data_IF_545032304968
#
_entry.id   IF_545032304968
#
_cell.length_a   1.000
_cell.length_b   1.000
_cell.length_c   1.000
_cell.angle_alpha   90.00
_cell.angle_beta   90.00
_cell.angle_gamma   90.00
#
_symmetry.space_group_name_H-M   'P 1'
#
loop_
_entity.id
_entity.type
_entity.pdbx_description
1 polymer ?
#
# COMPACT_ATOMS: atom_id res chain seq x y z
N UNK A 1 8.94 -31.60 60.89
CA UNK A 1 9.63 -30.16 60.35
C UNK A 1 10.69 -30.12 61.29
N UNK A 2 11.95 -30.64 60.29
CA UNK A 2 13.51 -29.97 60.54
C UNK A 2 14.11 -30.89 59.13
N UNK A 3 14.19 -29.72 58.25
CA UNK A 3 15.23 -30.19 57.09
C UNK A 3 15.41 -28.86 55.84
N UNK A 4 14.50 -27.48 56.54
CA UNK A 4 14.47 -26.81 55.39
C UNK A 4 15.09 -25.18 55.94
N UNK A 5 16.14 -25.55 56.95
CA UNK A 5 17.02 -24.95 57.43
C UNK A 5 18.83 -24.59 57.25
N UNK A 6 18.93 -25.50 55.95
CA UNK A 6 20.60 -25.44 56.00
C UNK A 6 21.39 -24.88 54.49
N UNK A 7 19.98 -24.35 53.11
CA UNK A 7 20.81 -23.93 52.15
C UNK A 7 21.07 -22.64 51.98
N UNK A 8 20.51 -21.96 52.51
CA UNK A 8 20.45 -20.20 52.48
C UNK A 8 21.81 -19.49 52.99
N UNK A 9 22.42 -20.12 53.88
CA UNK A 9 24.04 -19.54 54.96
C UNK A 9 25.12 -19.78 53.73
N UNK A 10 24.90 -20.70 52.99
CA UNK A 10 26.30 -20.88 51.28
C UNK A 10 26.56 -20.21 50.52
N UNK A 11 25.23 -19.33 50.42
CA UNK A 11 25.36 -17.79 49.63
C UNK A 11 25.90 -16.85 50.00
N UNK A 12 26.19 -16.70 51.21
CA UNK A 12 26.84 -15.20 51.82
C UNK A 12 28.20 -15.16 51.84
N UNK A 13 29.20 -15.76 51.53
CA UNK A 13 30.54 -16.22 52.42
C UNK A 13 31.52 -15.78 50.96
N UNK A 14 31.26 -15.59 49.54
CA UNK A 14 31.98 -15.40 48.34
C UNK A 14 32.22 -14.20 47.65
N UNK A 15 31.70 -13.14 48.32
CA UNK A 15 32.01 -11.59 47.96
C UNK A 15 32.30 -10.69 48.46
N UNK A 16 33.58 -11.04 49.11
CA UNK A 16 34.50 -10.08 49.73
C UNK A 16 36.16 -9.98 49.99
N UNK A 17 36.67 -10.47 48.83
CA UNK A 17 37.92 -10.57 48.48
C UNK A 17 38.06 -10.12 47.11
N UNK A 18 38.42 -9.00 46.86
CA UNK A 18 39.69 -8.57 46.18
C UNK A 18 39.76 -6.55 46.22
N UNK A 19 40.29 -6.06 46.93
CA UNK A 19 40.45 -4.57 46.83
C UNK A 19 41.81 -4.44 47.84
N UNK A 20 42.83 -4.53 46.53
CA UNK A 20 44.18 -3.34 47.45
C UNK A 20 45.05 -3.88 46.29
N UNK A 21 45.74 -2.10 46.21
CA UNK A 21 47.17 -2.45 45.30
C UNK A 21 47.22 -2.27 44.21
N UNK A 22 47.99 -1.73 43.54
CA UNK A 22 49.13 -0.22 43.92
C UNK A 22 48.89 0.50 42.61
N UNK A 23 48.77 2.04 43.03
CA UNK A 23 49.94 3.15 42.12
C UNK A 23 50.84 2.34 41.44
N UNK A 24 51.34 3.18 40.77
CA UNK A 24 52.77 3.80 40.27
C UNK A 24 52.95 4.71 39.04
N UNK A 25 52.93 5.62 39.15
CA UNK A 25 53.36 6.64 38.14
C UNK A 25 54.34 6.39 37.52
N UNK A 26 54.25 6.79 36.10
CA UNK A 26 55.66 7.19 35.22
C UNK A 26 54.76 8.17 33.90
N UNK A 27 55.75 9.40 34.41
CA UNK A 27 55.42 10.54 33.21
C UNK A 27 56.38 10.04 32.19
N UNK A 28 56.22 10.48 31.27
CA UNK A 28 57.33 10.84 29.90
C UNK A 28 56.62 11.41 28.68
N UNK A 29 57.64 12.81 29.01
CA UNK A 29 57.20 14.06 27.94
C UNK A 29 57.41 14.44 26.57
N UNK A 30 56.36 15.44 26.43
CA UNK A 30 56.21 15.85 25.39
C UNK A 30 57.22 16.49 24.07
N UNK A 31 57.78 16.79 22.98
CA UNK A 31 59.10 17.39 23.09
C UNK A 31 58.09 18.48 21.88
N UNK A 32 58.58 19.45 21.80
CA UNK A 32 58.25 21.07 21.72
C UNK A 32 58.36 21.28 20.19
N UNK A 33 57.11 21.73 19.43
CA UNK A 33 57.19 22.48 18.26
C UNK A 33 57.70 23.49 17.73
N UNK A 34 59.03 23.35 16.95
CA UNK A 34 59.55 24.79 16.28
C UNK A 34 58.32 25.59 15.59
N UNK A 35 58.61 26.68 15.64
CA UNK A 35 58.10 27.82 14.76
C UNK A 35 58.75 27.93 13.23
N UNK A 36 58.15 28.32 12.02
CA UNK A 36 58.77 28.82 11.26
C UNK A 36 57.84 29.83 10.97
N UNK A 37 58.39 31.32 10.39
CA UNK A 37 57.93 32.09 9.93
C UNK A 37 57.85 32.32 8.28
N UNK A 38 55.96 32.80 8.03
CA UNK A 38 56.01 32.77 6.51
C UNK A 38 56.62 33.70 5.40
N UNK A 39 56.85 32.75 3.99
CA UNK A 39 56.93 33.60 3.11
C UNK A 39 55.72 34.04 2.30
N UNK A 40 55.73 35.24 1.78
CA UNK A 40 54.65 35.87 0.36
C UNK A 40 55.30 35.23 -0.72
N UNK A 41 54.12 35.01 -1.25
CA UNK A 41 53.90 34.88 -2.54
C UNK A 41 52.79 33.66 -3.40
N UNK A 42 51.60 33.82 -3.65
CA UNK A 42 50.96 32.99 -4.32
C UNK A 42 49.66 33.73 -4.46
N UNK A 43 49.16 35.00 -4.88
CA UNK A 43 48.07 35.72 -4.94
C UNK A 43 47.75 35.83 -6.37
N UNK A 44 48.48 36.35 -7.61
CA UNK A 44 48.34 36.05 -8.89
C UNK A 44 47.74 35.52 -9.84
N UNK A 45 48.08 33.94 -9.34
CA UNK A 45 47.37 33.04 -10.18
C UNK A 45 45.67 32.60 -10.42
N UNK A 46 45.54 32.55 -9.22
CA UNK A 46 43.53 32.51 -9.02
C UNK A 46 42.67 33.17 -9.55
N UNK A 47 43.19 34.65 -9.99
CA UNK A 47 42.50 35.27 -10.50
C UNK A 47 42.55 35.02 -12.16
N UNK A 48 42.95 34.22 -13.02
CA UNK A 48 42.91 34.33 -14.44
C UNK A 48 42.13 32.86 -14.72
N UNK A 49 41.93 31.87 -13.45
CA UNK A 49 41.16 30.71 -14.19
C UNK A 49 39.55 30.57 -14.10
N UNK A 50 39.25 31.50 -12.60
CA UNK A 50 38.16 31.85 -12.41
C UNK A 50 37.05 32.65 -13.43
N UNK A 51 38.07 33.19 -14.28
CA UNK A 51 37.11 34.54 -15.44
C UNK A 51 36.70 33.27 -16.70
N UNK A 52 37.84 32.45 -16.68
CA UNK A 52 37.34 31.19 -18.07
C UNK A 52 36.20 30.31 -17.50
N UNK A 53 36.52 30.09 -16.39
CA UNK A 53 35.27 28.95 -15.68
C UNK A 53 33.72 29.41 -16.17
N UNK A 54 33.79 30.63 -15.69
CA UNK A 54 32.58 31.78 -15.82
C UNK A 54 31.70 31.55 -17.13
N UNK A 55 32.72 32.21 -18.44
CA UNK A 55 32.69 32.36 -19.43
C UNK A 55 32.09 30.95 -20.53
N UNK A 56 32.67 29.57 -19.98
CA UNK A 56 31.82 28.80 -19.94
C UNK A 56 30.65 28.27 -19.49
N UNK A 57 30.63 28.21 -18.48
CA UNK A 57 29.16 28.05 -18.03
C UNK A 57 27.77 29.02 -18.63
N UNK A 58 28.13 30.00 -18.79
CA UNK A 58 26.80 30.95 -19.26
C UNK A 58 27.14 30.55 -20.25
N UNK A 59 27.80 30.26 -21.43
CA UNK A 59 27.50 29.85 -22.94
C UNK A 59 26.53 28.52 -22.77
N UNK A 60 27.07 27.17 -21.59
CA UNK A 60 26.59 26.16 -21.15
C UNK A 60 25.40 26.51 -21.20
N UNK A 61 24.78 27.43 -20.49
CA UNK A 61 23.10 27.69 -19.61
C UNK A 61 22.09 28.33 -20.46
N UNK A 62 23.06 29.46 -21.72
CA UNK A 62 22.07 29.68 -23.13
C UNK A 62 21.81 28.62 -23.82
N UNK A 63 22.34 27.50 -24.33
CA UNK A 63 22.32 26.76 -25.17
C UNK A 63 21.24 25.03 -24.68
N UNK A 64 20.97 25.43 -23.00
CA UNK A 64 19.86 24.70 -22.50
C UNK A 64 18.60 25.79 -22.60
N UNK A 65 18.84 26.56 -22.32
CA UNK A 65 17.65 27.66 -22.97
C UNK A 65 16.97 27.52 -23.99
N UNK A 66 17.83 27.24 -25.18
CA UNK A 66 16.82 27.48 -26.58
C UNK A 66 16.87 26.46 -26.71
N UNK A 67 17.23 25.33 -26.22
CA UNK A 67 17.08 23.41 -26.23
C UNK A 67 15.28 23.42 -25.82
N UNK A 68 15.60 24.11 -25.03
CA UNK A 68 13.99 24.00 -23.88
C UNK A 68 12.83 24.67 -24.14
N UNK A 69 13.13 25.96 -24.79
CA UNK A 69 12.53 26.54 -25.90
C UNK A 69 12.23 25.81 -27.23
N UNK A 70 12.85 24.78 -28.36
CA UNK A 70 12.82 23.93 -28.86
C UNK A 70 11.40 22.94 -28.49
N UNK A 71 11.88 22.36 -27.50
CA UNK A 71 11.02 20.73 -26.82
C UNK A 71 9.63 21.87 -27.15
N UNK A 72 9.59 22.78 -26.15
CA UNK A 72 8.19 23.45 -25.53
C UNK A 72 7.30 23.58 -27.00
N UNK A 73 7.93 23.84 -28.39
CA UNK A 73 7.48 24.45 -28.89
C UNK A 73 6.47 23.39 -30.13
N UNK A 74 7.24 22.36 -30.13
CA UNK A 74 7.19 20.97 -30.39
C UNK A 74 6.13 19.88 -29.58
N UNK A 75 5.94 20.35 -28.76
CA UNK A 75 5.02 20.08 -27.90
C UNK A 75 3.05 20.50 -28.29
N UNK A 76 3.38 21.71 -28.18
CA UNK A 76 2.16 22.54 -28.75
C UNK A 76 1.72 21.93 -29.75
N UNK A 77 2.62 22.21 -31.10
CA UNK A 77 2.23 21.51 -32.51
C UNK A 77 1.45 20.25 -32.47
N UNK A 78 1.76 19.40 -31.07
CA UNK A 78 1.24 17.80 -31.06
C UNK A 78 -0.15 17.81 -30.51
N UNK A 79 -0.14 18.76 -28.98
CA UNK A 79 -1.66 19.05 -28.83
C UNK A 79 -2.67 19.50 -29.94
N UNK A 80 -2.21 20.58 -30.67
CA UNK A 80 -3.39 20.89 -31.76
C UNK A 80 -3.39 19.69 -32.95
N UNK A 81 -2.43 18.62 -33.09
CA UNK A 81 -3.02 17.73 -33.98
C UNK A 81 -3.88 16.83 -33.29
N UNK A 82 -3.86 16.18 -32.15
CA UNK A 82 -4.37 15.22 -31.46
C UNK A 82 -5.96 16.10 -31.25
N UNK A 83 -6.41 16.90 -31.07
CA UNK A 83 -7.19 17.94 -30.80
C UNK A 83 -8.21 18.09 -31.85
N UNK A 84 -7.64 17.89 -33.02
CA UNK A 84 -8.46 18.08 -34.18
C UNK A 84 -8.86 16.49 -34.77
N UNK A 85 -8.27 15.52 -34.32
CA UNK A 85 -8.26 14.27 -34.44
C UNK A 85 -9.55 13.83 -33.57
N UNK A 86 -9.17 14.17 -32.60
CA UNK A 86 -10.98 13.63 -31.77
C UNK A 86 -12.03 14.24 -31.89
N UNK A 87 -12.23 15.36 -32.79
CA UNK A 87 -13.43 16.22 -33.14
C UNK A 87 -13.65 15.60 -34.20
N UNK A 88 -13.15 14.91 -35.16
CA UNK A 88 -13.49 14.02 -36.07
C UNK A 88 -14.36 12.82 -36.18
N UNK A 89 -13.64 12.08 -34.69
CA UNK A 89 -14.28 10.77 -34.50
C UNK A 89 -15.71 10.91 -33.86
N UNK A 90 -15.87 12.03 -33.02
CA UNK A 90 -17.14 12.41 -32.48
C UNK A 90 -18.25 13.12 -33.25
N UNK A 91 -17.63 13.13 -34.21
CA UNK A 91 -19.28 13.90 -35.48
C UNK A 91 -18.83 12.30 -36.28
N UNK A 92 -18.53 11.42 -36.11
CA UNK A 92 -19.04 10.19 -37.17
C UNK A 92 -19.78 9.46 -36.34
N UNK A 93 -19.70 9.60 -35.05
CA UNK A 93 -20.64 8.33 -34.13
C UNK A 93 -22.10 9.17 -33.92
N UNK A 94 -22.35 10.55 -34.15
CA UNK A 94 -23.79 11.05 -34.74
C UNK A 94 -24.02 10.84 -35.73
N UNK A 95 -23.99 10.30 -36.85
CA UNK A 95 -24.54 10.33 -37.85
C UNK A 95 -25.09 8.96 -37.98
N UNK A 96 -24.38 7.67 -37.02
CA UNK A 96 -25.17 6.54 -37.00
C UNK A 96 -26.45 6.43 -36.22
N UNK A 97 -26.59 7.05 -35.61
CA UNK A 97 -27.56 6.90 -34.30
C UNK A 97 -29.07 7.40 -34.76
N UNK A 98 -29.18 8.03 -35.96
CA UNK A 98 -30.36 9.07 -36.87
C UNK A 98 -30.94 7.84 -37.85
N UNK A 99 -30.59 6.49 -38.00
CA UNK A 99 -31.45 5.86 -38.99
C UNK A 99 -32.02 4.46 -37.89
N UNK A 100 -32.86 4.21 -37.49
CA UNK A 100 -33.25 3.13 -36.93
C UNK A 100 -34.98 3.66 -35.65
N UNK A 101 -35.61 4.25 -35.92
CA UNK A 101 -37.01 4.32 -35.60
C UNK A 101 -37.90 3.93 -36.49
N UNK A 102 -38.60 2.51 -36.64
CA UNK A 102 -40.19 2.77 -37.13
C UNK A 102 -40.53 1.58 -36.61
N UNK A 103 -41.40 1.08 -35.73
CA UNK A 103 -42.61 0.49 -35.80
C UNK A 103 -42.89 -1.16 -35.85
N UNK A 104 -43.12 -1.89 -35.45
CA UNK A 104 -44.59 -2.32 -35.41
C UNK A 104 -44.82 -3.59 -33.97
N UNK A 105 -45.93 -3.07 -33.08
CA UNK A 105 -46.51 -3.36 -32.72
C UNK A 105 -47.54 -4.85 -33.16
N UNK A 106 -47.21 -6.33 -32.64
CA UNK A 106 -48.18 -7.18 -32.39
C UNK A 106 -48.51 -8.37 -31.31
N UNK A 107 -49.28 -8.63 -30.71
CA UNK A 107 -49.95 -8.86 -29.47
C UNK A 107 -50.03 -10.51 -30.54
N UNK A 108 -49.87 -11.74 -29.27
CA UNK A 108 -50.79 -12.78 -28.17
C UNK A 108 -49.97 -14.43 -28.22
N UNK A 109 -50.46 -14.24 -26.75
CA UNK A 109 -50.84 -15.27 -26.02
C UNK A 109 -50.35 -16.91 -26.25
N UNK A 110 -49.92 -17.33 -25.24
CA UNK A 110 -50.36 -18.35 -24.52
C UNK A 110 -50.61 -20.04 -24.83
N UNK A 111 -49.53 -20.84 -24.42
CA UNK A 111 -50.15 -22.11 -24.23
C UNK A 111 -49.16 -23.03 -23.94
N UNK A 112 -49.51 -23.53 -22.83
CA UNK A 112 -49.07 -24.50 -22.09
C UNK A 112 -48.92 -26.61 -22.63
N UNK A 113 -48.69 -27.11 -22.63
CA UNK A 113 -48.63 -28.77 -22.83
C UNK A 113 -47.59 -29.49 -22.15
N UNK A 114 -48.30 -30.18 -21.40
CA UNK A 114 -47.45 -30.75 -20.26
C UNK A 114 -47.34 -32.62 -21.13
N UNK A 115 -46.50 -33.29 -20.73
CA UNK A 115 -46.25 -34.64 -20.96
C UNK A 115 -45.05 -35.36 -21.50
N UNK A 116 -44.60 -35.58 -20.27
CA UNK A 116 -44.42 -37.48 -19.63
C UNK A 116 -43.56 -38.14 -20.48
N UNK A 117 -43.07 -39.37 -19.59
CA UNK A 117 -41.82 -40.45 -19.93
C UNK A 117 -42.50 -41.56 -20.70
N UNK A 118 -41.20 -42.11 -20.75
CA UNK A 118 -41.10 -43.63 -20.71
C UNK A 118 -39.87 -44.43 -21.83
N UNK A 119 -38.79 -44.99 -20.54
CA UNK A 119 -38.62 -46.33 -20.66
C UNK A 119 -37.77 -46.73 -22.20
N UNK A 120 -36.20 -46.99 -21.53
CA UNK A 120 -35.74 -48.13 -22.15
C UNK A 120 -36.10 -49.36 -22.64
N UNK A 121 -35.68 -50.50 -23.55
CA UNK A 121 -34.20 -51.27 -23.03
C UNK A 121 -32.89 -51.11 -23.90
N UNK A 122 -31.90 -51.67 -23.66
CA UNK A 122 -31.22 -52.53 -24.21
C UNK A 122 -31.58 -53.79 -24.73
N UNK A 123 -30.56 -54.39 -25.93
CA UNK A 123 -29.37 -55.53 -25.32
C UNK A 123 -28.23 -55.81 -26.61
N UNK A 124 -26.96 -56.30 -25.81
CA UNK A 124 -26.39 -56.99 -26.24
C UNK A 124 -25.58 -56.83 -27.60
N UNK A 125 -24.17 -56.52 -28.01
CA UNK A 125 -22.92 -57.67 -28.50
C UNK A 125 -23.06 -58.20 -29.35
N UNK A 126 -22.01 -57.86 -30.06
CA UNK A 126 -20.89 -58.43 -31.02
C UNK A 126 -20.00 -58.24 -32.11
N UNK A 127 -18.53 -58.15 -31.92
CA UNK A 127 -17.56 -58.83 -32.74
C UNK A 127 -17.22 -57.75 -34.02
N UNK A 128 -16.23 -57.41 -34.17
CA UNK A 128 -15.25 -57.31 -35.09
C UNK A 128 -14.41 -56.51 -36.46
N UNK A 129 -13.42 -56.33 -35.78
CA UNK A 129 -12.47 -55.90 -36.60
C UNK A 129 -12.29 -54.56 -37.50
N UNK A 130 -11.02 -54.14 -37.07
CA UNK A 130 -10.13 -53.23 -38.20
C UNK A 130 -10.45 -52.19 -38.66
N UNK A 131 -10.00 -50.67 -38.70
CA UNK A 131 -9.16 -50.26 -39.60
C UNK A 131 -8.17 -48.51 -39.17
N UNK A 132 -7.34 -49.10 -39.51
CA UNK A 132 -6.60 -47.40 -38.67
C UNK A 132 -6.71 -46.15 -39.31
N UNK A 133 -6.44 -44.96 -38.77
CA UNK A 133 -6.48 -43.35 -37.91
C UNK A 133 -6.84 -42.38 -38.89
N UNK A 134 -8.06 -41.92 -38.55
CA UNK A 134 -8.47 -40.71 -39.01
C UNK A 134 -7.88 -39.59 -38.26
N UNK A 135 -7.34 -38.34 -38.42
CA UNK A 135 -7.85 -37.00 -38.06
C UNK A 135 -8.18 -36.51 -36.49
N UNK A 136 -7.00 -35.79 -36.02
CA UNK A 136 -6.94 -35.84 -34.31
C UNK A 136 -7.77 -34.22 -34.62
N UNK A 137 -8.81 -34.04 -35.17
CA UNK A 137 -9.32 -32.78 -34.65
C UNK A 137 -9.56 -32.29 -33.16
N UNK A 138 -8.68 -31.45 -32.71
CA UNK A 138 -8.46 -30.62 -31.58
C UNK A 138 -9.98 -30.25 -31.11
N UNK A 139 -10.79 -30.09 -30.23
CA UNK A 139 -11.76 -29.55 -29.99
C UNK A 139 -11.86 -28.02 -30.37
N UNK A 140 -12.73 -27.51 -31.11
CA UNK A 140 -13.19 -26.03 -30.51
C UNK A 140 -13.14 -25.33 -29.40
N UNK A 141 -12.21 -24.55 -28.90
CA UNK A 141 -12.70 -23.99 -27.67
C UNK A 141 -13.69 -23.36 -27.82
N UNK A 142 -14.95 -24.00 -26.98
CA UNK A 142 -15.87 -22.99 -26.52
C UNK A 142 -15.39 -21.51 -26.29
N UNK A 143 -16.24 -20.94 -27.00
CA UNK A 143 -15.85 -19.02 -26.67
C UNK A 143 -17.38 -19.43 -25.37
N UNK A 144 -16.32 -19.02 -24.30
CA UNK A 144 -16.86 -18.91 -23.14
C UNK A 144 -17.35 -17.22 -23.05
N UNK A 145 -18.44 -16.89 -22.79
CA UNK A 145 -19.25 -15.60 -22.62
C UNK A 145 -18.44 -15.07 -21.62
N UNK A 146 -17.54 -14.48 -21.54
CA UNK A 146 -17.21 -13.61 -20.48
C UNK A 146 -18.04 -12.60 -19.51
N UNK A 147 -18.61 -13.15 -19.52
CA UNK A 147 -19.70 -11.86 -18.31
C UNK A 147 -18.94 -11.18 -17.08
N UNK A 148 -18.95 -9.94 -17.37
CA UNK A 148 -18.71 -9.01 -16.51
C UNK A 148 -19.61 -8.99 -15.00
N UNK A 149 -18.69 -8.96 -13.84
CA UNK A 149 -19.42 -8.81 -12.48
C UNK A 149 -19.98 -7.41 -12.64
N UNK A 150 -21.28 -6.78 -12.51
CA UNK A 150 -21.83 -5.71 -12.33
C UNK A 150 -21.60 -5.44 -10.66
N UNK A 151 -21.72 -3.72 -10.85
CA UNK A 151 -21.04 -3.03 -9.20
C UNK A 151 -23.04 -2.43 -9.00
N UNK A 152 -23.40 -2.67 -7.26
CA UNK A 152 -24.31 -1.83 -6.59
C UNK A 152 -23.73 -0.59 -6.36
N UNK A 153 -24.61 0.87 -6.19
CA UNK A 153 -23.82 1.62 -6.04
C UNK A 153 -23.21 2.14 -4.63
N UNK A 154 -22.24 2.88 -4.34
CA UNK A 154 -21.36 2.77 -2.96
C UNK A 154 -21.08 4.99 -3.17
N UNK A 155 -21.85 5.29 -2.83
CA UNK A 155 -21.57 6.81 -2.84
C UNK A 155 -20.54 7.44 -2.07
N UNK A 156 -19.91 8.59 -2.46
CA UNK A 156 -18.76 9.08 -1.26
C UNK A 156 -19.25 9.89 -0.63
N UNK A 157 -18.77 10.22 0.52
CA UNK A 157 -19.52 11.20 1.69
C UNK A 157 -18.61 12.13 2.06
N UNK A 158 -19.25 13.71 2.58
CA UNK A 158 -18.30 14.21 2.76
C UNK A 158 -18.10 14.54 4.04
N UNK A 159 -16.65 15.04 4.57
CA UNK A 159 -16.56 15.39 6.02
C UNK A 159 -17.53 16.50 6.35
N UNK A 160 -18.02 16.35 7.91
CA UNK A 160 -18.94 17.80 8.20
C UNK A 160 -17.62 18.71 8.40
N UNK A 161 -18.46 19.94 7.99
CA UNK A 161 -18.06 21.68 7.72
C UNK A 161 -17.46 21.99 9.08
N UNK A 162 -17.92 21.64 10.07
CA UNK A 162 -16.80 21.68 11.69
C UNK A 162 -16.08 20.66 12.12
N UNK A 163 -15.75 20.18 11.38
CA UNK A 163 -14.52 18.82 11.22
C UNK A 163 -13.75 19.50 10.44
N UNK A 164 -12.39 18.98 11.25
CA UNK A 164 -11.55 19.15 9.84
C UNK A 164 -11.11 17.77 9.21
N UNK A 165 -11.16 17.46 7.66
CA UNK A 165 -10.98 16.11 7.40
C UNK A 165 -9.62 15.62 7.28
N UNK A 166 -9.71 14.69 7.67
CA UNK A 166 -8.18 13.73 7.37
C UNK A 166 -8.49 12.44 6.74
N UNK A 167 -7.61 12.41 5.44
CA UNK A 167 -7.48 11.14 4.62
C UNK A 167 -6.42 10.38 4.44
N UNK A 168 -6.58 8.87 4.47
CA UNK A 168 -5.49 7.84 4.32
C UNK A 168 -6.02 7.14 3.30
N UNK A 169 -4.99 6.86 2.59
CA UNK A 169 -4.92 6.07 1.62
C UNK A 169 -3.95 4.68 1.29
N UNK A 170 -4.00 3.65 1.14
CA UNK A 170 -3.38 2.31 1.12
C UNK A 170 -3.24 1.93 -0.03
N UNK A 171 -2.51 1.97 -0.48
CA UNK A 171 -2.00 0.82 -2.33
C UNK A 171 -1.16 -0.22 -2.15
N UNK A 172 -1.32 -0.98 -2.39
CA UNK A 172 -0.61 -2.49 -2.96
C UNK A 172 0.17 -2.03 -4.33
N UNK A 173 1.20 -1.67 -4.64
CA UNK A 173 2.08 -1.14 -5.52
C UNK A 173 2.45 -2.25 -6.56
N UNK A 174 2.23 -3.42 -6.09
CA UNK A 174 3.19 -4.56 -6.88
C UNK A 174 4.70 -4.75 -6.71
N UNK A 175 5.11 -3.77 -6.45
CA UNK A 175 6.93 -3.12 -6.63
C UNK A 175 6.96 -1.42 -7.19
N UNK A 176 7.60 -1.26 -6.09
CA UNK A 176 7.71 0.76 -6.11
C UNK A 176 8.86 0.92 -7.20
N UNK A 177 9.33 0.16 -7.61
CA UNK A 177 10.42 0.55 -8.99
C UNK A 177 9.45 0.75 -10.00
N UNK A 178 9.16 -0.30 -10.43
CA UNK A 178 8.36 -0.71 -11.47
C UNK A 178 7.07 0.51 -11.65
N UNK A 179 6.47 0.39 -10.35
CA UNK A 179 5.00 1.27 -10.45
C UNK A 179 5.75 3.07 -10.48
N UNK A 180 6.73 3.05 -9.97
CA UNK A 180 7.49 4.59 -10.04
C UNK A 180 7.74 4.95 -11.45
N UNK A 181 7.98 3.99 -12.36
CA UNK A 181 8.25 4.51 -14.03
C UNK A 181 7.44 4.37 -14.62
N UNK A 182 6.49 3.49 -14.44
CA UNK A 182 5.39 3.13 -15.36
C UNK A 182 3.70 4.14 -15.24
N UNK A 183 3.56 4.34 -13.78
CA UNK A 183 2.22 4.35 -12.73
C UNK A 183 2.37 5.57 -12.06
N UNK A 184 3.56 6.13 -12.10
CA UNK A 184 3.80 7.87 -11.21
C UNK A 184 2.36 8.63 -11.39
N UNK A 185 2.46 8.69 -12.82
CA UNK A 185 0.93 9.63 -12.79
C UNK A 185 -0.57 9.39 -12.09
N UNK A 186 -0.93 7.91 -11.98
CA UNK A 186 -1.78 7.54 -11.61
C UNK A 186 -1.62 7.78 -10.21
N UNK A 187 -1.02 7.72 -9.51
CA UNK A 187 -0.48 8.17 -7.76
C UNK A 187 -0.39 9.23 -7.57
N UNK A 188 -0.01 10.52 -8.86
CA UNK A 188 -0.17 11.94 -9.09
C UNK A 188 -1.80 12.21 -9.03
N UNK A 189 -2.46 11.67 -9.49
CA UNK A 189 -4.30 11.50 -10.16
C UNK A 189 -4.95 11.14 -8.69
N UNK A 190 -4.45 10.32 -7.61
CA UNK A 190 -4.95 10.05 -6.43
C UNK A 190 -4.98 10.87 -5.46
N UNK A 191 -3.35 11.46 -5.79
CA UNK A 191 -2.83 12.54 -4.80
C UNK A 191 -3.68 13.70 -4.92
N UNK A 192 -3.54 14.24 -6.58
CA UNK A 192 -4.18 15.19 -6.60
C UNK A 192 -5.64 15.43 -6.27
N UNK A 193 -7.21 14.07 -6.72
CA UNK A 193 -8.32 14.18 -6.21
C UNK A 193 -8.50 14.13 -4.85
N UNK A 194 -7.94 13.07 -4.50
CA UNK A 194 -8.44 12.65 -2.84
C UNK A 194 -7.48 13.69 -1.86
N UNK A 195 -6.65 14.38 -1.79
CA UNK A 195 -5.54 15.52 -1.23
C UNK A 195 -5.14 14.42 0.45
N UNK A 196 -4.84 13.31 -0.08
CA UNK A 196 -5.19 12.94 1.59
C UNK A 196 -3.82 13.09 2.22
N UNK A 197 -3.79 13.01 3.79
CA UNK A 197 -2.61 13.59 4.47
C UNK A 197 -2.02 12.36 5.19
N UNK A 198 -2.25 11.15 4.25
CA UNK A 198 -1.50 9.72 4.43
C UNK A 198 -1.29 8.85 3.24
N UNK A 199 -0.19 8.69 2.91
CA UNK A 199 0.09 7.71 1.66
C UNK A 199 0.47 6.38 2.02
N UNK A 200 -0.43 5.37 2.09
CA UNK A 200 0.57 4.17 2.06
C UNK A 200 0.64 2.76 1.02
N UNK A 201 1.97 2.53 0.68
CA UNK A 201 2.49 1.80 -0.55
C UNK A 201 2.53 0.50 0.27
N UNK A 202 2.05 -0.44 -0.20
CA UNK A 202 2.46 -2.05 0.11
C UNK A 202 3.30 -2.75 -0.90
N UNK A 203 3.97 -3.26 -0.43
CA UNK A 203 4.73 -4.13 -1.30
C UNK A 203 5.83 -3.20 -2.56
N UNK A 204 6.13 -2.74 -1.60
CA UNK A 204 7.31 -1.51 -2.26
C UNK A 204 8.90 -2.49 -3.06
N UNK A 205 8.75 -3.66 -2.67
CA UNK A 205 9.90 -5.22 -2.90
C UNK A 205 11.59 -3.81 -2.60
N UNK A 206 11.59 -3.07 -2.39
CA UNK A 206 12.55 -2.78 -2.28
C UNK A 206 14.22 -3.02 -1.28
N UNK A 207 15.44 -3.02 -1.45
CA UNK A 207 16.17 -3.37 -0.41
C UNK A 207 16.35 -2.01 0.00
N UNK A 208 16.74 -2.06 0.95
CA UNK A 208 17.32 -1.11 2.04
C UNK A 208 18.57 -0.20 1.25
N UNK A 209 19.53 -0.42 0.90
CA UNK A 209 20.21 0.33 -0.02
C UNK A 209 20.06 1.06 -0.86
N UNK A 210 18.60 1.18 -1.52
CA UNK A 210 17.64 1.59 -2.53
C UNK A 210 16.95 2.79 -1.84
N UNK A 211 16.23 2.49 -0.25
CA UNK A 211 15.01 3.38 0.25
C UNK A 211 15.61 5.21 0.31
N UNK A 212 17.16 5.48 0.81
CA UNK A 212 17.63 6.81 0.66
C UNK A 212 17.30 7.10 -0.65
N UNK A 213 17.28 6.66 -1.96
CA UNK A 213 17.41 7.60 -3.22
C UNK A 213 15.49 7.30 -3.67
N UNK A 214 15.29 6.31 -2.71
CA UNK A 214 13.58 6.66 -3.82
C UNK A 214 12.97 7.65 -2.50
N UNK A 215 13.47 7.93 -1.01
CA UNK A 215 13.41 8.89 -0.10
C UNK A 215 13.34 10.11 -0.82
N UNK A 216 13.91 10.70 -1.74
CA UNK A 216 14.59 11.87 -2.07
C UNK A 216 14.09 11.94 -3.63
N UNK A 217 13.91 10.84 -4.12
CA UNK A 217 12.30 11.09 -5.37
C UNK A 217 10.54 10.97 -4.94
N UNK A 218 10.74 10.44 -3.82
CA UNK A 218 9.12 11.03 -3.48
C UNK A 218 9.37 11.97 -2.89
N UNK A 219 10.09 12.65 -2.01
CA UNK A 219 10.21 14.28 -1.85
C UNK A 219 9.37 14.94 -2.83
N UNK A 220 10.73 14.68 -3.91
CA UNK A 220 10.79 15.97 -5.32
C UNK A 220 9.49 15.69 -5.77
N UNK A 221 8.79 14.70 -5.86
CA UNK A 221 7.68 13.81 -6.91
C UNK A 221 6.44 14.63 -6.36
N UNK A 222 6.31 15.19 -4.65
CA UNK A 222 5.67 14.91 -3.56
C UNK A 222 5.88 16.20 -2.85
N UNK A 223 6.13 16.63 -2.86
CA UNK A 223 6.81 18.18 -1.91
C UNK A 223 6.03 18.31 -0.45
N UNK A 224 4.78 18.35 -0.65
CA UNK A 224 4.22 18.23 0.51
C UNK A 224 3.97 16.96 1.85
N UNK A 225 4.62 16.30 1.38
CA UNK A 225 4.57 14.42 2.14
C UNK A 225 6.42 15.27 2.60
N UNK A 226 6.42 15.54 4.13
CA UNK A 226 7.33 16.02 5.08
C UNK A 226 8.32 14.71 5.52
N UNK A 227 7.32 13.37 5.96
CA UNK A 227 7.79 12.51 6.59
C UNK A 227 7.55 11.38 5.79
N UNK A 228 8.88 10.51 5.09
CA UNK A 228 8.79 9.43 4.36
C UNK A 228 9.53 8.30 4.56
N UNK A 229 9.07 7.22 5.11
CA UNK A 229 9.21 6.25 6.18
C UNK A 229 9.30 4.39 5.33
N UNK A 230 10.32 4.14 5.47
CA UNK A 230 10.01 2.58 4.70
C UNK A 230 10.51 1.30 5.98
N UNK A 231 9.48 0.49 5.90
CA UNK A 231 9.80 -0.85 6.29
C UNK A 231 10.26 -1.34 5.55
N UNK A 232 11.46 -2.16 6.12
CA UNK A 232 12.22 -2.95 4.39
C UNK A 232 12.25 -4.42 4.88
N UNK A 233 11.74 -5.34 4.15
CA UNK A 233 12.37 -7.02 4.34
C UNK A 233 13.46 -7.03 4.46
N UNK A 234 14.70 -7.58 6.13
CA UNK A 234 15.76 -8.15 5.45
C UNK A 234 15.47 -9.92 5.26
N UNK A 235 14.39 -10.52 5.58
CA UNK A 235 14.93 -11.89 5.59
C UNK A 235 14.40 -12.43 4.03
N UNK A 236 14.30 -11.00 2.53
CA UNK A 236 14.50 -11.67 1.39
C UNK A 236 14.83 -10.46 0.72
N UNK A 237 15.65 -10.41 0.21
CA UNK A 237 15.98 -9.45 -0.76
C UNK A 237 15.01 -8.98 -1.93
N UNK A 238 14.27 -7.65 -2.30
CA UNK A 238 13.16 -7.23 -2.95
C UNK A 238 11.67 -8.09 -2.77
N UNK A 239 11.56 -8.25 -1.68
CA UNK A 239 10.19 -8.90 -0.99
C UNK A 239 9.34 -8.05 -0.05
N UNK A 240 8.29 -7.91 -0.07
CA UNK A 240 7.12 -7.49 0.75
C UNK A 240 7.16 -5.86 0.77
N UNK A 241 7.51 -5.51 1.87
CA UNK A 241 7.64 -3.46 2.35
C UNK A 241 6.86 -2.89 2.38
N UNK A 242 6.67 -1.70 3.18
CA UNK A 242 5.88 -0.76 3.61
C UNK A 242 6.35 0.52 3.44
N UNK A 243 6.12 1.31 2.46
CA UNK A 243 6.32 2.50 2.31
C UNK A 243 5.35 4.07 2.57
N UNK A 244 5.57 4.54 4.02
CA UNK A 244 4.68 5.71 4.15
C UNK A 244 4.90 6.97 3.94
N UNK A 245 3.98 7.58 3.68
CA UNK A 245 4.26 9.16 2.81
C UNK A 245 3.02 9.99 4.13
N UNK A 246 3.88 10.98 4.70
CA UNK A 246 2.93 11.44 5.65
C UNK A 246 2.77 13.01 5.33
N UNK A 247 1.90 13.97 5.62
CA UNK A 247 2.14 15.60 5.41
C UNK A 247 2.56 15.93 6.72
N UNK A 248 2.13 15.44 7.82
CA UNK A 248 3.11 15.78 9.00
C UNK A 248 4.65 15.72 9.36
N UNK A 249 5.38 16.30 9.53
CA UNK A 249 6.74 16.31 10.20
C UNK A 249 6.57 15.74 11.11
N UNK A 250 7.88 14.95 11.44
CA UNK A 250 7.72 14.26 12.74
C UNK A 250 8.90 14.96 13.70
N UNK A 251 8.05 15.02 14.80
CA UNK A 251 8.58 15.86 15.78
C UNK A 251 9.85 14.96 15.88
N UNK A 252 10.91 15.73 16.22
CA UNK A 252 12.25 15.44 16.32
C UNK A 252 12.69 14.91 17.66
N UNK A 253 12.48 13.09 17.37
CA UNK A 253 13.58 12.11 18.33
C UNK A 253 14.30 11.70 17.81
N UNK A 254 15.73 11.40 18.17
CA UNK A 254 16.62 10.56 18.25
C UNK A 254 16.25 9.22 18.30
N UNK A 255 16.92 8.44 17.39
CA UNK A 255 17.00 7.35 17.61
C UNK A 255 17.05 6.15 17.07
N UNK A 256 16.89 6.50 15.71
CA UNK A 256 17.10 5.21 14.43
C UNK A 256 18.53 6.11 13.26
N UNK A 257 18.75 4.87 12.67
CA UNK A 257 19.74 5.33 11.60
C UNK A 257 19.22 6.30 10.30
N UNK A 258 17.77 6.04 10.08
CA UNK A 258 17.27 7.08 9.58
C UNK A 258 16.79 8.64 10.12
N UNK A 259 16.86 8.44 11.10
CA UNK A 259 16.64 10.23 11.82
C UNK A 259 18.02 11.53 11.87
N UNK A 260 19.08 10.00 11.63
CA UNK A 260 20.57 10.67 11.17
C UNK A 260 20.24 11.21 9.89
N UNK A 261 19.92 10.12 9.11
CA UNK A 261 19.88 10.96 7.34
C UNK A 261 19.32 12.06 7.41
N UNK A 262 17.81 11.99 7.88
CA UNK A 262 16.71 13.26 7.86
C UNK A 262 17.58 14.61 8.62
N UNK A 263 18.61 14.64 9.60
CA UNK A 263 19.40 15.82 10.07
C UNK A 263 20.52 16.14 9.06
N UNK A 264 21.10 15.08 8.44
CA UNK A 264 22.45 15.62 7.45
C UNK A 264 21.49 16.16 6.25
N UNK A 265 20.47 15.83 5.81
CA UNK A 265 20.30 16.54 3.96
C UNK A 265 19.03 17.73 4.68
N UNK A 266 18.95 17.95 6.29
CA UNK A 266 17.99 19.42 6.07
C UNK A 266 18.35 20.83 5.92
N UNK A 267 18.56 20.79 4.99
CA UNK A 267 19.89 21.69 4.10
C UNK A 267 18.39 23.49 4.17
N UNK A 268 18.50 24.14 5.13
CA UNK A 268 17.99 25.54 4.89
C UNK A 268 17.47 25.81 3.57
N UNK A 269 16.15 25.45 3.30
CA UNK A 269 15.62 26.47 2.33
C UNK A 269 13.98 27.37 3.59
N UNK A 270 14.16 28.49 3.53
CA UNK A 270 13.29 29.17 4.25
C UNK A 270 12.22 29.46 3.01
N UNK A 271 11.55 28.39 2.34
CA UNK A 271 10.38 28.78 1.98
C UNK A 271 9.38 28.96 3.01
N UNK A 272 8.26 29.89 2.54
CA UNK A 272 6.98 29.78 3.97
C UNK A 272 6.41 28.95 3.55
N UNK A 273 6.87 27.68 4.68
CA UNK A 273 6.41 26.52 4.96
C UNK A 273 4.95 26.69 4.98
N UNK A 274 3.78 26.40 4.01
CA UNK A 274 1.95 26.18 4.52
C UNK A 274 2.07 25.31 5.72
N UNK A 275 1.88 25.87 6.50
CA UNK A 275 1.73 24.57 8.11
C UNK A 275 0.80 24.04 7.82
N UNK A 276 0.79 22.79 7.29
CA UNK A 276 -0.23 21.43 8.01
C UNK A 276 -0.64 21.85 8.95
N UNK A 277 -1.81 21.85 8.98
CA UNK A 277 -3.01 22.46 10.13
C UNK A 277 -3.56 20.77 10.51
N UNK A 278 -3.32 19.77 10.23
CA UNK A 278 -3.52 18.26 10.88
C UNK A 278 -3.02 17.92 12.10
N UNK A 279 -3.65 16.80 12.57
CA UNK A 279 -3.24 16.27 14.00
C UNK A 279 -1.85 16.02 14.11
N UNK A 280 -0.37 16.07 15.16
CA UNK A 280 0.13 15.74 15.42
C UNK A 280 0.82 14.65 14.83
N UNK A 281 1.79 14.22 14.09
CA UNK A 281 2.03 12.68 14.23
C UNK A 281 3.61 12.66 15.21
N UNK A 282 3.35 11.93 16.26
CA UNK A 282 3.97 12.14 17.34
C UNK A 282 5.13 11.06 17.12
N UNK A 283 4.99 9.78 16.22
CA UNK A 283 5.80 8.52 16.65
C UNK A 283 5.59 7.52 14.92
N UNK A 284 6.36 6.98 14.55
CA UNK A 284 6.05 5.90 13.89
C UNK A 284 7.29 4.86 14.10
N UNK A 285 6.27 3.55 14.52
CA UNK A 285 7.04 2.62 14.86
C UNK A 285 6.76 1.24 14.17
N UNK A 286 8.29 0.65 13.30
CA UNK A 286 8.06 -0.36 13.01
C UNK A 286 7.31 -1.81 13.77
N UNK A 287 6.88 -2.77 12.82
CA UNK A 287 6.75 -4.24 13.61
C UNK A 287 5.32 -4.47 14.46
N UNK A 288 5.11 -5.24 14.81
CA UNK A 288 3.91 -5.41 16.18
C UNK A 288 4.35 -6.33 16.90
N UNK A 289 3.60 -5.86 18.39
CA UNK A 289 4.19 -6.52 19.85
C UNK A 289 5.35 -7.16 20.23
N UNK A 290 5.97 -7.98 20.83
CA UNK A 290 6.80 -8.38 21.54
C UNK A 290 8.23 -8.73 20.35
N UNK A 291 7.25 -9.52 20.03
CA UNK A 291 7.91 -10.06 19.00
C UNK A 291 8.61 -9.09 17.69
N UNK A 292 8.64 -8.16 17.19
CA UNK A 292 8.44 -7.01 16.77
C UNK A 292 8.13 -7.41 14.86
N UNK A 293 8.51 -8.57 14.44
CA UNK A 293 7.91 -8.72 12.88
C UNK A 293 8.74 -7.83 12.14
N UNK A 294 10.02 -7.51 12.40
CA UNK A 294 10.29 -6.52 11.20
C UNK A 294 10.77 -6.72 10.15
N UNK A 295 11.47 -7.93 10.13
CA UNK A 295 11.94 -8.72 9.17
C UNK A 295 11.37 -8.80 7.59
N UNK A 296 10.45 -9.34 7.67
CA UNK A 296 9.49 -8.71 6.46
C UNK A 296 9.25 -7.26 6.19
N UNK A 297 9.16 -6.32 6.96
CA UNK A 297 8.97 -4.82 6.66
C UNK A 297 7.69 -4.92 6.40
N UNK A 298 6.53 -5.16 7.16
CA UNK A 298 5.25 -5.80 6.91
C UNK A 298 4.16 -4.73 7.41
N UNK A 299 4.74 -3.97 8.39
CA UNK A 299 3.90 -3.20 9.35
C UNK A 299 4.26 -2.11 9.81
N UNK A 300 3.95 -0.88 9.56
CA UNK A 300 4.19 0.33 10.70
C UNK A 300 3.14 0.58 11.50
N UNK A 301 3.01 1.30 12.29
CA UNK A 301 2.09 2.00 13.66
C UNK A 301 2.64 3.43 13.51
N UNK A 302 1.56 4.72 13.32
CA UNK A 302 1.54 5.62 13.14
C UNK A 302 0.99 6.24 14.00
N UNK A 303 1.69 6.88 15.04
CA UNK A 303 1.29 7.50 16.20
C UNK A 303 0.38 9.00 16.10
N UNK A 304 -0.76 9.53 16.15
CA UNK A 304 -1.38 10.70 15.90
C UNK A 304 -1.77 11.22 17.46
N UNK A 305 -2.03 12.30 17.39
CA UNK A 305 -2.55 12.40 18.76
C UNK A 305 -3.59 12.08 19.64
N UNK A 306 -4.59 11.92 18.51
CA UNK A 306 -5.58 11.23 18.69
C UNK A 306 -5.96 9.98 18.17
N UNK A 307 -5.12 9.76 17.56
CA UNK A 307 -5.63 7.93 17.05
C UNK A 307 -4.18 7.39 16.43
N UNK A 308 -4.30 6.11 16.89
CA UNK A 308 -3.34 5.62 15.62
C UNK A 308 -3.82 5.17 13.88
N UNK A 309 -2.95 5.31 13.54
CA UNK A 309 -2.99 4.80 12.21
C UNK A 309 -2.05 3.11 12.21
N UNK A 310 -2.52 2.29 11.44
CA UNK A 310 -1.82 1.07 11.70
C UNK A 310 -1.62 0.29 10.40
N UNK A 311 -1.03 0.47 9.95
CA UNK A 311 -1.35 -0.49 8.36
C UNK A 311 -0.35 -1.61 8.29
N UNK A 312 -0.96 -2.47 6.91
CA UNK A 312 -0.01 -3.82 7.58
C UNK A 312 -0.23 -3.99 5.56
N UNK A 313 0.93 -5.05 5.12
CA UNK A 313 0.96 -6.25 4.40
C UNK A 313 0.72 -7.67 4.81
N UNK A 314 -0.37 -8.27 5.24
CA UNK A 314 -0.52 -9.20 6.12
C UNK A 314 0.11 -10.62 5.12
N UNK A 315 0.60 -11.46 5.88
CA UNK A 315 1.27 -12.50 4.96
C UNK A 315 0.49 -13.13 3.79
N UNK A 316 0.60 -13.61 2.72
CA UNK A 316 -0.33 -14.35 2.04
C UNK A 316 0.29 -15.68 2.52
N UNK A 317 -1.02 -16.80 2.31
CA UNK A 317 -0.85 -17.90 2.79
C UNK A 317 -0.29 -18.55 2.04
N UNK A 318 0.17 -18.10 0.30
CA UNK A 318 1.05 -18.46 -0.10
C UNK A 318 0.50 -19.78 -1.30
N UNK A 319 1.05 -20.43 -1.94
CA UNK A 319 0.81 -21.24 -3.39
C UNK A 319 1.09 -22.79 -1.87
N UNK A 320 -0.47 -23.36 -2.33
CA UNK A 320 -0.87 -24.66 -1.34
C UNK A 320 -0.42 -24.89 -0.30
N UNK A 321 -0.95 -23.44 0.14
CA UNK A 321 -1.24 -22.76 1.93
C UNK A 321 -0.22 -23.02 2.70
N UNK A 322 1.02 -23.00 2.39
CA UNK A 322 2.04 -23.38 3.18
C UNK A 322 2.39 -22.64 4.35
N UNK A 323 1.94 -20.91 4.33
CA UNK A 323 2.24 -20.32 5.24
C UNK A 323 0.66 -20.43 6.30
N UNK A 324 -0.56 -20.84 5.44
CA UNK A 324 -1.57 -20.64 6.86
C UNK A 324 -1.58 -20.71 7.91
N UNK A 325 -0.91 -21.36 8.60
CA UNK A 325 -0.66 -21.93 10.39
C UNK A 325 0.13 -20.20 10.48
N UNK A 326 1.38 -20.11 10.19
CA UNK A 326 1.78 -18.87 10.63
C UNK A 326 1.30 -18.07 10.58
N UNK A 327 0.60 -17.38 9.26
CA UNK A 327 -0.62 -16.51 9.46
C UNK A 327 -1.51 -16.48 10.61
N UNK A 328 -2.37 -17.18 10.37
CA UNK A 328 -3.34 -17.29 11.44
C UNK A 328 -2.91 -17.69 13.03
N UNK A 329 -1.89 -18.75 13.07
CA UNK A 329 -1.66 -18.95 14.24
C UNK A 329 -0.88 -18.22 15.07
N UNK A 330 -0.08 -17.41 14.16
CA UNK A 330 1.17 -16.87 14.74
C UNK A 330 0.82 -15.77 14.52
N UNK A 331 0.76 -14.85 13.32
CA UNK A 331 0.84 -13.41 12.69
C UNK A 331 -0.26 -12.61 13.01
N UNK A 332 -1.58 -12.87 12.90
CA UNK A 332 -2.65 -12.78 13.20
C UNK A 332 -3.33 -12.70 14.48
N UNK A 333 -2.61 -13.57 15.31
CA UNK A 333 -2.86 -13.68 16.57
C UNK A 333 -2.03 -12.41 17.28
N UNK A 334 -0.69 -12.27 17.23
CA UNK A 334 -0.18 -11.20 17.59
C UNK A 334 -0.33 -9.61 17.31
N UNK A 335 -0.56 -10.03 16.06
CA UNK A 335 -1.37 -8.35 15.39
C UNK A 335 -3.13 -8.13 16.48
N UNK A 336 -3.89 -8.96 16.49
CA UNK A 336 -4.55 -8.78 17.43
C UNK A 336 -4.57 -8.30 19.05
N UNK A 337 -3.41 -9.07 18.88
CA UNK A 337 -3.03 -8.56 20.76
C UNK A 337 -2.34 -6.75 20.59
N UNK A 338 -1.96 -6.66 19.60
CA UNK A 338 -1.29 -5.40 18.66
C UNK A 338 -2.33 -4.00 19.20
N UNK A 339 -3.16 -4.16 18.31
CA UNK A 339 -4.50 -3.26 17.83
C UNK A 339 -5.28 -3.34 19.26
N UNK A 340 -5.21 -3.95 20.08
CA UNK A 340 -5.87 -3.73 21.52
C UNK A 340 -5.74 -3.33 22.43
N UNK A 341 -4.19 -3.40 22.35
CA UNK A 341 -3.32 -2.57 23.49
C UNK A 341 -3.38 -1.28 22.69
N UNK A 342 -3.33 -0.72 21.47
CA UNK A 342 -2.96 0.57 20.91
C UNK A 342 -4.56 1.08 21.00
N UNK A 343 -5.91 0.18 20.96
CA UNK A 343 -7.16 0.88 21.18
C UNK A 343 -7.49 0.77 22.69
N UNK A 344 -6.35 0.33 23.46
CA UNK A 344 -6.81 0.54 25.21
C UNK A 344 -6.31 2.13 25.26
N UNK A 345 -5.84 2.65 24.24
CA UNK A 345 -4.58 4.24 24.39
C UNK A 345 -5.92 5.15 23.99
N UNK A 346 -5.61 4.97 22.31
CA UNK A 346 -6.23 5.68 21.60
C UNK A 346 -6.93 5.15 20.48
N UNK A 347 -7.91 5.50 19.68
CA UNK A 347 -8.82 5.18 18.87
C UNK A 347 -7.83 4.21 17.94
N UNK A 348 -8.07 3.49 16.90
CA UNK A 348 -7.34 2.72 16.02
C UNK A 348 -8.00 2.59 14.17
N UNK A 349 -7.36 3.14 13.21
CA UNK A 349 -7.18 2.66 12.31
C UNK A 349 -6.25 1.65 11.91
N UNK A 350 -6.79 0.82 11.02
CA UNK A 350 -6.08 -0.28 10.26
C UNK A 350 -6.66 -0.91 9.24
N UNK A 351 -5.41 0.06 8.35
CA UNK A 351 -5.40 -0.65 7.10
C UNK A 351 -4.47 -1.02 5.97
N UNK A 352 -4.49 -1.82 4.73
CA UNK A 352 -3.94 -1.71 3.77
C UNK A 352 -4.40 -3.19 3.31
N UNK A 353 -2.99 -4.15 2.71
CA UNK A 353 -3.43 -5.51 1.95
C UNK A 353 -3.57 -6.30 3.44
N UNK A 354 -4.89 -7.03 3.45
CA UNK A 354 -5.13 -7.82 4.46
C UNK A 354 -4.86 -9.10 4.01
N UNK A 355 -4.91 -9.20 2.73
CA UNK A 355 -4.98 -10.57 1.89
C UNK A 355 -6.01 -12.01 2.43
N UNK A 356 -7.23 -11.36 2.51
CA UNK A 356 -8.60 -12.11 2.85
C UNK A 356 -9.46 -11.59 2.08
N UNK A 357 -10.18 -12.34 1.73
CA UNK A 357 -11.83 -11.78 0.86
C UNK A 357 -12.91 -12.02 2.17
N UNK A 358 -13.06 -11.15 3.03
CA UNK A 358 -14.18 -11.64 4.10
C UNK A 358 -15.22 -12.67 3.87
N UNK A 359 -16.19 -11.48 3.16
CA UNK A 359 -17.72 -12.11 3.00
C UNK A 359 -17.93 -12.75 1.53
N UNK A 360 -18.44 -13.58 0.97
CA UNK A 360 -19.10 -14.07 -0.13
C UNK A 360 -19.19 -12.74 -1.01
N UNK A 361 -19.54 -11.56 -1.00
CA UNK A 361 -19.60 -10.43 -1.69
C UNK A 361 -18.47 -9.76 -2.08
N UNK A 362 -17.32 -10.47 -1.18
CA UNK A 362 -16.02 -9.59 -1.66
C UNK A 362 -14.98 -10.67 -2.65
N UNK A 363 -15.72 -12.19 -3.15
CA UNK A 363 -15.53 -12.98 -3.81
C UNK A 363 -16.42 -12.89 -5.26
N UNK A 364 -15.81 -12.56 -6.22
CA UNK A 364 -16.45 -12.81 -7.44
C UNK A 364 -17.27 -14.09 -8.04
N UNK A 365 -16.40 -15.31 -7.46
CA UNK A 365 -16.68 -16.18 -7.77
C UNK A 365 -16.51 -17.53 -6.88
N UNK A 366 -17.45 -16.88 -5.64
CA UNK A 366 -17.31 -17.49 -4.30
C UNK A 366 -17.98 -19.31 -4.46
N UNK A 367 -18.61 -19.22 -6.01
CA UNK A 367 -18.81 -21.14 -5.46
C UNK A 367 -18.25 -21.69 -6.46
N UNK A 368 -17.02 -21.34 -6.50
CA UNK A 368 -16.46 -22.11 -7.57
C UNK A 368 -15.47 -23.15 -6.64
N UNK A 369 -14.63 -24.65 -6.75
CA UNK A 369 -14.52 -25.40 -6.00
C UNK A 369 -12.80 -25.10 -5.61
N UNK A 370 -12.25 -24.22 -6.30
CA UNK A 370 -10.84 -23.72 -5.98
C UNK A 370 -10.47 -22.63 -4.89
N UNK A 371 -11.79 -21.77 -4.61
CA UNK A 371 -11.65 -20.69 -3.89
C UNK A 371 -11.70 -21.26 -1.83
N UNK A 372 -12.36 -22.51 -1.45
CA UNK A 372 -12.06 -22.74 -0.68
C UNK A 372 -10.63 -23.52 -0.20
N UNK A 373 -9.95 -23.52 -1.07
CA UNK A 373 -8.27 -24.36 -1.38
C UNK A 373 -7.42 -22.60 -1.45
N UNK A 374 -7.63 -21.70 -2.18
CA UNK A 374 -7.03 -20.95 -2.39
C UNK A 374 -6.35 -19.78 -1.27
N UNK A 375 -5.43 -19.31 -1.14
CA UNK A 375 -4.99 -18.02 -0.75
C UNK A 375 -5.44 -16.65 -0.64
N UNK A 376 -5.94 -16.21 0.65
CA UNK A 376 -6.65 -15.36 1.10
C UNK A 376 -8.47 -15.44 0.66
N UNK A 377 -8.78 -16.68 0.59
CA UNK A 377 -10.49 -17.34 0.31
C UNK A 377 -10.99 -18.14 0.82
N UNK A 378 -9.46 -19.24 1.80
CA UNK A 378 -10.06 -20.27 2.69
C UNK A 378 -11.15 -19.69 3.83
N UNK A 379 -11.84 -20.68 4.43
CA UNK A 379 -12.11 -20.70 5.39
C UNK A 379 -12.02 -20.36 6.57
N UNK A 380 -10.73 -21.18 6.76
CA UNK A 380 -9.78 -20.58 8.35
C UNK A 380 -9.24 -18.74 8.17
N UNK A 381 -9.38 -18.74 6.91
CA UNK A 381 -8.47 -16.96 6.75
C UNK A 381 -9.69 -16.17 7.06
N UNK A 382 -11.13 -16.54 6.33
CA UNK A 382 -12.09 -15.91 6.94
C UNK A 382 -12.84 -15.49 7.91
N UNK A 383 -12.79 -16.74 8.53
CA UNK A 383 -12.71 -17.04 10.18
C UNK A 383 -11.87 -16.26 11.03
N UNK A 384 -10.88 -16.13 10.83
CA UNK A 384 -9.94 -15.60 11.84
C UNK A 384 -10.02 -13.80 11.56
N UNK A 385 -10.70 -13.87 10.28
CA UNK A 385 -10.67 -12.23 10.40
C UNK A 385 -11.86 -12.21 10.86
N UNK A 386 -12.96 -12.74 10.81
CA UNK A 386 -14.19 -12.06 11.76
C UNK A 386 -14.00 -12.17 13.21
N UNK A 387 -12.87 -13.16 13.96
CA UNK A 387 -12.72 -13.19 14.90
C UNK A 387 -11.75 -11.48 15.38
N UNK A 388 -11.04 -11.67 14.40
CA UNK A 388 -10.19 -10.09 14.71
C UNK A 388 -11.16 -9.01 14.15
N UNK A 389 -12.14 -8.71 13.85
CA UNK A 389 -13.00 -7.46 14.35
C UNK A 389 -13.98 -7.98 15.07
N UNK A 390 -13.81 -8.68 15.75
CA UNK A 390 -14.91 -9.03 17.41
C UNK A 390 -14.10 -8.96 18.35
N UNK A 391 -12.95 -9.91 18.36
CA UNK A 391 -11.94 -9.66 19.47
C UNK A 391 -11.35 -8.09 19.40
N UNK A 392 -11.16 -7.18 18.76
CA UNK A 392 -10.97 -5.80 18.63
C UNK A 392 -12.11 -5.12 18.79
N UNK A 393 -12.76 -5.24 18.86
CA UNK A 393 -14.07 -4.50 18.70
C UNK A 393 -13.94 -3.48 17.53
N UNK A 394 -13.25 -4.30 15.90
CA UNK A 394 -13.56 -3.35 14.95
C UNK A 394 -14.34 -3.29 14.38
N UNK A 395 -14.61 -2.42 13.23
CA UNK A 395 -15.57 -2.61 11.87
C UNK A 395 -14.74 -2.20 10.50
N UNK A 396 -15.63 -2.88 10.05
CA UNK A 396 -15.18 -2.91 8.67
C UNK A 396 -15.37 -1.67 8.10
N UNK A 397 -15.27 -0.63 7.50
CA UNK A 397 -15.41 0.68 7.45
C UNK A 397 -16.01 0.77 5.79
N UNK A 398 -15.61 0.36 5.12
CA UNK A 398 -16.38 0.19 3.78
C UNK A 398 -18.01 -0.56 3.92
N UNK A 399 -17.74 -1.72 4.62
CA UNK A 399 -19.41 -2.36 5.03
C UNK A 399 -19.66 -1.65 5.85
N UNK A 400 -19.63 -0.94 7.01
CA UNK A 400 -20.28 0.08 7.42
C UNK A 400 -21.15 1.24 6.54
N UNK A 401 -20.48 1.76 5.77
CA UNK A 401 -21.45 2.93 4.94
C UNK A 401 -21.72 2.52 3.44
N UNK A 402 -21.59 1.15 3.22
CA UNK A 402 -22.59 0.22 2.02
C UNK A 402 -22.89 -0.63 2.38
N UNK A 403 -22.74 -1.28 3.35
CA UNK A 403 -23.34 -2.14 3.77
C UNK A 403 -23.24 -3.34 2.68
N UNK A 404 -24.31 -4.09 1.75
CA UNK A 404 -24.46 -4.93 0.97
C UNK A 404 -23.67 -5.28 -0.42
N UNK A 405 -23.40 -3.81 -0.40
CA UNK A 405 -22.69 -3.39 -1.73
C UNK A 405 -21.75 -4.58 -2.43
N UNK A 406 -21.96 -4.87 -3.24
CA UNK A 406 -21.74 -6.26 -4.49
C UNK A 406 -20.43 -5.60 -5.59
N UNK A 407 -19.82 -6.37 -5.84
CA UNK A 407 -18.87 -5.96 -7.19
C UNK A 407 -17.25 -5.00 -6.77
N UNK A 408 -17.50 -4.42 -6.00
CA UNK A 408 -16.72 -3.82 -5.17
C UNK A 408 -15.53 -4.86 -4.63
N UNK A 409 -14.50 -4.44 -5.44
CA UNK A 409 -12.98 -5.22 -5.21
C UNK A 409 -12.19 -4.37 -4.99
N UNK A 410 -10.83 -4.87 -4.48
CA UNK A 410 -9.48 -4.16 -4.59
C UNK A 410 -8.21 -4.97 -5.24
N UNK A 411 -8.84 -6.51 -5.76
CA UNK A 411 -7.88 -7.15 -6.42
C UNK A 411 -8.37 -7.65 -7.50
N UNK A 412 -6.99 -7.77 -8.96
CA UNK A 412 -7.80 -8.64 -9.60
C UNK A 412 -6.26 -9.20 -10.29
N UNK A 413 -6.37 -10.83 -10.58
CA UNK A 413 -5.41 -11.36 -10.88
C UNK A 413 -5.22 -10.88 -12.34
N UNK A 414 -4.00 -10.39 -12.46
CA UNK A 414 -3.09 -9.87 -14.01
C UNK A 414 -2.95 -11.20 -14.59
N UNK A 415 -2.50 -11.83 -14.42
CA UNK A 415 -2.48 -13.51 -15.10
C UNK A 415 -4.01 -13.89 -15.94
N UNK A 416 -4.83 -14.11 -15.20
CA UNK A 416 -6.12 -14.31 -15.77
C UNK A 416 -6.76 -13.10 -16.21
N UNK A 417 -6.27 -12.33 -16.78
CA UNK A 417 -6.84 -10.67 -17.34
C UNK A 417 -8.21 -10.60 -16.82
N UNK A 418 -8.47 -10.48 -15.41
CA UNK A 418 -9.39 -10.34 -14.85
C UNK A 418 -10.17 -8.77 -14.90
N UNK A 419 -9.09 -8.25 -14.44
CA UNK A 419 -9.64 -6.84 -14.27
C UNK A 419 -10.68 -6.20 -15.27
N UNK A 420 -10.62 -6.19 -16.33
CA UNK A 420 -11.93 -5.74 -17.39
C UNK A 420 -13.33 -6.38 -17.42
N UNK A 421 -12.83 -7.24 -17.15
CA UNK A 421 -14.64 -8.17 -16.17
C UNK A 421 -15.21 -7.80 -15.11
N UNK A 422 -14.01 -7.27 -14.13
CA UNK A 422 -14.30 -6.70 -12.68
C UNK A 422 -14.17 -8.51 -12.29
N UNK A 423 -13.71 -9.69 -12.36
CA UNK A 423 -13.44 -10.75 -11.65
C UNK A 423 -12.60 -10.41 -10.49
N UNK A 424 -12.77 -9.93 -9.62
CA UNK A 424 -11.68 -9.73 -8.38
C UNK A 424 -12.01 -10.03 -7.20
N UNK A 425 -11.52 -10.02 -6.22
CA UNK A 425 -11.80 -10.14 -4.23
C UNK A 425 -11.45 -8.26 -4.03
N UNK A 426 -11.93 -8.23 -2.96
CA UNK A 426 -11.75 -7.55 -1.91
C UNK A 426 -10.44 -8.02 -0.84
N UNK A 427 -9.72 -7.83 -0.93
CA UNK A 427 -8.20 -8.08 -0.34
C UNK A 427 -7.46 -6.58 0.87
N UNK A 428 -7.94 -5.63 -0.03
CA UNK A 428 -7.65 -4.15 0.89
C UNK A 428 -8.50 -3.48 1.67
N UNK A 429 -8.64 -3.55 2.72
CA UNK A 429 -9.47 -2.58 3.67
C UNK A 429 -8.93 -1.77 4.64
N UNK A 430 -10.01 -0.69 5.13
CA UNK A 430 -10.10 0.31 6.38
C UNK A 430 -10.64 -0.49 7.25
N UNK A 431 -10.01 -1.13 8.62
CA UNK A 431 -10.72 -1.08 9.58
C UNK A 431 -10.65 -0.09 10.85
N UNK A 432 -11.99 0.18 11.69
CA UNK A 432 -11.65 0.92 12.96
C UNK A 432 -12.36 0.61 13.81
N UNK A 433 -11.64 0.92 14.95
CA UNK A 433 -12.30 1.18 16.83
C UNK A 433 -14.08 1.24 16.10
N UNK A 434 -15.24 0.37 16.51
CA UNK A 434 -16.44 0.86 16.43
C UNK A 434 -16.80 1.95 17.10
N UNK A 435 -15.61 2.42 18.66
CA UNK A 435 -16.36 3.51 19.26
C UNK A 435 -16.50 5.21 18.24
N UNK A 436 -15.88 4.93 16.87
CA UNK A 436 -15.11 6.43 16.00
C UNK A 436 -16.39 6.08 14.95
N UNK A 437 -17.66 5.47 14.98
CA UNK A 437 -18.57 5.45 13.72
C UNK A 437 -19.57 6.03 14.64
N UNK A 438 -20.56 6.36 14.24
CA UNK A 438 -21.33 6.80 14.37
C UNK A 438 -21.56 8.05 15.52
N UNK A 439 -21.01 9.37 15.20
CA UNK A 439 -21.34 10.33 15.57
C UNK A 439 -19.53 10.79 16.50
N UNK A 440 -18.78 9.86 16.52
CA UNK A 440 -17.36 9.70 16.63
C UNK A 440 -17.07 9.53 18.41
N UNK A 441 -15.81 8.87 18.87
CA UNK A 441 -15.63 9.32 20.15
C UNK A 441 -14.05 9.96 19.91
N UNK A 442 -13.62 10.49 21.11
CA UNK A 442 -12.45 11.28 21.26
C UNK A 442 -11.70 12.23 20.29
N UNK A 443 -13.01 12.45 19.96
CA UNK A 443 -12.04 14.05 19.05
C UNK A 443 -12.38 13.25 17.54
N UNK A 444 -12.37 11.74 17.23
CA UNK A 444 -12.44 10.93 15.93
C UNK A 444 -13.87 10.65 15.40
N UNK A 445 -13.95 10.68 14.44
CA UNK A 445 -15.33 10.24 13.62
C UNK A 445 -14.45 9.68 11.92
N UNK A 446 -15.18 8.13 11.87
CA UNK A 446 -14.94 7.65 10.42
C UNK A 446 -16.28 8.12 9.60
N UNK A 447 -16.25 8.93 8.78
CA UNK A 447 -17.16 9.43 7.70
C UNK A 447 -17.13 9.09 6.51
N UNK A 448 -15.92 8.45 5.68
CA UNK A 448 -16.23 8.04 4.34
C UNK A 448 -15.21 7.13 4.23
N UNK A 449 -15.29 6.00 3.63
CA UNK A 449 -14.72 4.77 3.48
C UNK A 449 -14.91 4.34 1.96
N UNK A 450 -13.57 4.24 1.06
CA UNK A 450 -13.85 4.09 -0.39
C UNK A 450 -13.03 2.98 -0.99
N UNK A 451 -12.93 2.31 -2.62
CA UNK A 451 -12.16 1.50 -3.21
C UNK A 451 -11.88 2.39 -4.28
N UNK A 452 -11.31 2.90 -4.90
CA UNK A 452 -10.83 3.73 -5.85
C UNK A 452 -10.58 2.72 -7.57
N UNK A 453 -11.54 1.63 -7.93
CA UNK A 453 -11.10 0.59 -8.55
C UNK A 453 -11.19 0.93 -9.71
N UNK A 454 -11.03 2.12 -10.43
CA UNK A 454 -10.95 2.56 -11.48
C UNK A 454 -9.58 3.18 -11.89
N UNK A 455 -8.42 3.49 -10.22
CA UNK A 455 -7.23 3.82 -10.70
C UNK A 455 -6.64 2.53 -11.26
N UNK A 456 -5.98 2.62 -12.25
CA UNK A 456 -4.96 1.49 -12.73
C UNK A 456 -3.48 1.86 -12.58
N UNK A 457 -2.38 1.16 -12.36
CA UNK A 457 -0.98 1.21 -12.21
C UNK A 457 -0.66 0.01 -11.63
N UNK A 458 -1.31 -0.94 -10.61
CA UNK A 458 -0.93 -2.29 -10.33
C UNK A 458 -2.21 -3.27 -10.29
N UNK A 459 -2.06 -4.24 -9.92
CA UNK A 459 -3.01 -4.95 -9.73
C UNK A 459 -4.29 -4.92 -8.30
N UNK A 460 -3.92 -3.91 -7.69
CA UNK A 460 -4.93 -3.86 -6.85
C UNK A 460 -5.12 -2.59 -6.97
N UNK A 461 -6.30 -2.11 -6.38
CA UNK A 461 -6.48 -0.82 -6.32
C UNK A 461 -6.58 -0.13 -5.23
N UNK A 462 -6.43 1.46 -4.98
CA UNK A 462 -6.08 2.07 -3.82
C UNK A 462 -7.42 2.27 -2.93
N UNK A 463 -7.25 1.95 -1.67
CA UNK A 463 -8.50 1.74 -0.46
C UNK A 463 -8.32 3.32 0.51
N UNK A 464 -8.89 4.07 0.53
CA UNK A 464 -9.26 5.57 1.64
C UNK A 464 -10.15 5.33 2.44
N UNK A 465 -9.82 6.05 3.69
CA UNK A 465 -10.98 6.17 4.74
C UNK A 465 -10.60 7.88 4.96
N UNK A 466 -11.58 8.20 4.99
CA UNK A 466 -11.72 9.83 5.85
C UNK A 466 -12.55 9.92 7.23
N UNK A 467 -11.13 10.69 7.98
CA UNK A 467 -11.79 11.09 8.98
C UNK A 467 -12.30 12.51 9.31
N UNK A 468 -13.12 12.65 10.18
CA UNK A 468 -13.57 13.83 11.07
C UNK A 468 -12.87 14.20 12.23
N UNK A 469 -12.09 15.24 12.72
CA UNK A 469 -11.34 15.20 13.67
C UNK A 469 -11.63 16.57 14.47
N UNK A 470 -11.85 16.15 15.77
CA UNK A 470 -12.99 17.95 16.17
C UNK A 470 -11.56 18.00 17.63
#
# INVERSE_FOLDING_TARGET
RARAGRAQERRRRHASRSARGVERHREVAAPRARRRRPGATAASELVFFSSIRARRDATRSRRRVDARRGRARRLDRRFVSLSRFKRRAIDRDRDRDARHTTTTTTDRRATTTVMRAKRTPSPTARDGADVAPTGNKKPKKATTTTTTVERSDAARRDAPRDARAFTAIAWNVAGLRSFHEKSLDRLRGVIAGEAPDVVILQEHKLQETHCAAFTERLRRDFPMYKTVRFAVSVAKKGYSGVVVMCKAARNGTSGSTQGTLDAMFGGGAKDEEATYDGPKLLEIREGLGARGYTDEGRTMTLEFEGFYLVTAYVPNSGQDLKRLDYRIGEWERDMRAHLKELDAKKPVVYMGDLNVAHLDSDIWNVGASHIKKSAGTTPQEREAFGVMLEENDLRDAFRHFHGDAVGWFSYWSVRAGNRPFNKGLRLDYTLASKRVFDGGADGVEVVDAFILDKVLGSDHAPVGVTLALR
#
